data_IF_371527638071
#
_entry.id   IF_371527638071
#
_cell.length_a   1.000
_cell.length_b   1.000
_cell.length_c   1.000
_cell.angle_alpha   90.00
_cell.angle_beta   90.00
_cell.angle_gamma   90.00
#
_symmetry.space_group_name_H-M   'P 1'
#
loop_
_entity.id
_entity.type
_entity.pdbx_description
1 polymer ?
#
# COMPACT_ATOMS: atom_id res chain seq x y z
N UNK A 1 24.55 -3.00 13.02
CA UNK A 1 24.59 -3.90 12.41
C UNK A 1 23.79 -4.85 12.57
N UNK A 2 22.95 -4.25 13.14
CA UNK A 2 21.35 -5.27 13.23
C UNK A 2 20.37 -4.94 12.61
N UNK A 3 20.38 -3.92 11.72
CA UNK A 3 18.85 -3.93 11.09
C UNK A 3 19.57 -4.24 9.28
N UNK A 4 20.37 -4.80 9.01
CA UNK A 4 20.94 -5.59 7.56
C UNK A 4 20.51 -6.68 7.17
N UNK A 5 21.21 -7.82 9.03
CA UNK A 5 20.98 -8.93 9.21
C UNK A 5 19.67 -9.45 9.81
N UNK A 6 18.38 -8.75 9.92
CA UNK A 6 17.01 -8.65 10.43
C UNK A 6 16.32 -8.43 8.62
N UNK A 7 17.19 -7.74 7.84
CA UNK A 7 16.38 -8.06 6.26
C UNK A 7 17.18 -9.13 5.51
N UNK A 8 18.10 -9.91 5.43
CA UNK A 8 18.57 -10.65 4.76
C UNK A 8 17.73 -11.63 5.36
N UNK A 9 17.11 -11.93 6.64
CA UNK A 9 16.41 -13.35 6.92
C UNK A 9 14.88 -13.00 6.45
N UNK A 10 14.74 -12.08 5.34
CA UNK A 10 13.02 -12.14 5.09
C UNK A 10 13.39 -12.59 3.65
N UNK A 11 14.04 -13.27 3.06
CA UNK A 11 14.14 -13.91 1.52
C UNK A 11 13.64 -15.55 2.05
N UNK A 12 12.56 -16.02 1.88
CA UNK A 12 12.39 -17.41 1.98
C UNK A 12 12.52 -17.74 0.45
N UNK A 13 13.55 -18.60 -0.25
CA UNK A 13 13.46 -18.76 -1.72
C UNK A 13 12.83 -20.09 -2.08
N UNK A 14 11.75 -20.40 -1.55
CA UNK A 14 10.86 -21.55 -1.80
C UNK A 14 10.18 -20.74 -1.88
N UNK A 15 9.35 -19.40 -2.33
CA UNK A 15 8.65 -18.76 -2.63
C UNK A 15 8.75 -18.42 -4.16
N UNK A 16 8.39 -19.80 -5.01
CA UNK A 16 8.24 -19.73 -6.54
C UNK A 16 7.05 -19.01 -6.90
N UNK A 17 6.37 -18.27 -5.95
CA UNK A 17 5.38 -17.77 -6.10
C UNK A 17 4.57 -16.25 -6.84
N UNK A 18 3.99 -15.39 -6.85
CA UNK A 18 3.57 -14.26 -7.59
C UNK A 18 4.91 -13.43 -6.74
N UNK A 19 5.87 -12.70 -7.63
CA UNK A 19 6.89 -12.01 -7.46
C UNK A 19 6.44 -10.48 -8.00
N UNK A 20 6.23 -9.82 -6.74
CA UNK A 20 5.35 -8.43 -6.54
C UNK A 20 6.73 -7.54 -8.03
N UNK A 21 6.33 -7.73 -9.73
CA UNK A 21 6.89 -7.09 -10.33
C UNK A 21 6.12 -5.62 -10.29
N UNK A 22 6.40 -4.84 -9.37
CA UNK A 22 6.63 -2.91 -9.32
C UNK A 22 7.51 -2.53 -10.07
N UNK A 23 6.93 -2.79 -11.97
CA UNK A 23 7.80 -1.83 -12.90
C UNK A 23 8.96 -0.25 -12.30
N UNK A 24 9.04 -0.35 -11.19
CA UNK A 24 10.14 0.50 -10.84
C UNK A 24 11.74 0.51 -10.50
N UNK A 25 12.44 1.04 -11.72
CA UNK A 25 13.89 1.04 -11.66
C UNK A 25 13.56 1.90 -9.90
N UNK A 26 14.92 2.06 -8.99
CA UNK A 26 15.33 2.71 -7.72
C UNK A 26 15.80 4.49 -8.62
N UNK A 27 16.11 4.37 -9.14
CA UNK A 27 16.44 5.62 -10.18
C UNK A 27 15.11 6.57 -10.38
N UNK A 28 13.57 5.81 -10.84
CA UNK A 28 12.78 6.36 -11.15
C UNK A 28 11.57 6.65 -9.87
N UNK A 29 11.70 5.73 -8.85
CA UNK A 29 11.63 6.28 -7.36
C UNK A 29 11.84 7.14 -6.87
N UNK A 30 13.32 7.59 -6.91
CA UNK A 30 13.93 8.92 -6.35
C UNK A 30 13.43 10.00 -7.13
N UNK A 31 13.81 10.31 -8.33
CA UNK A 31 13.11 10.83 -8.79
C UNK A 31 11.78 11.39 -9.13
N UNK A 32 10.96 10.84 -8.73
CA UNK A 32 9.64 10.93 -8.49
C UNK A 32 9.02 11.61 -6.65
N UNK A 33 10.39 10.81 -6.01
CA UNK A 33 10.35 11.82 -4.71
C UNK A 33 10.97 12.83 -5.02
N UNK A 34 11.74 13.48 -5.95
CA UNK A 34 12.66 14.89 -5.66
C UNK A 34 11.56 15.46 -6.04
N UNK A 35 10.49 15.01 -7.66
CA UNK A 35 9.82 15.92 -8.09
C UNK A 35 8.37 16.29 -7.14
N UNK A 36 7.83 15.89 -6.20
CA UNK A 36 7.06 16.02 -4.89
C UNK A 36 7.58 17.05 -4.89
N UNK A 37 8.69 17.64 -4.93
CA UNK A 37 9.51 18.61 -3.90
C UNK A 37 9.06 19.83 -4.70
N UNK A 38 8.42 20.06 -5.66
CA UNK A 38 8.65 21.08 -6.95
C UNK A 38 7.07 21.07 -7.43
N UNK A 39 6.26 19.65 -7.35
CA UNK A 39 5.12 19.76 -8.28
C UNK A 39 3.99 19.49 -7.54
N UNK A 40 3.02 20.06 -7.47
CA UNK A 40 2.00 19.67 -6.56
C UNK A 40 1.59 18.40 -7.00
N UNK A 41 0.61 17.55 -6.20
CA UNK A 41 0.09 16.12 -6.69
C UNK A 41 -0.69 16.46 -7.96
N UNK A 42 -1.60 17.18 -7.84
CA UNK A 42 -2.79 17.63 -8.91
C UNK A 42 -2.33 17.92 -10.10
N UNK A 43 -1.20 18.45 -10.45
CA UNK A 43 -0.62 18.11 -11.51
C UNK A 43 0.07 17.08 -11.96
N UNK A 44 0.26 16.24 -11.21
CA UNK A 44 0.67 14.54 -11.19
C UNK A 44 -0.58 13.99 -11.52
N UNK A 45 -1.19 13.96 -10.96
CA UNK A 45 -2.69 13.60 -11.05
C UNK A 45 -3.05 13.69 -12.86
N UNK A 46 -3.30 15.08 -13.11
CA UNK A 46 -3.64 15.74 -14.67
C UNK A 46 -2.52 14.61 -15.32
N UNK A 47 -1.07 14.92 -15.48
CA UNK A 47 -0.54 13.90 -15.95
C UNK A 47 -0.71 12.27 -16.07
N UNK A 48 -0.97 11.82 -14.86
CA UNK A 48 -1.49 10.17 -14.71
C UNK A 48 -2.79 10.20 -15.78
N UNK A 49 -3.81 11.16 -15.79
CA UNK A 49 -4.55 11.17 -16.60
C UNK A 49 -3.95 10.39 -17.96
N UNK A 50 -3.61 11.23 -18.62
CA UNK A 50 -3.04 10.56 -19.73
C UNK A 50 -2.48 9.42 -19.78
N UNK A 51 -0.90 9.30 -18.70
CA UNK A 51 -0.41 8.35 -18.61
C UNK A 51 -1.55 7.13 -18.28
N UNK A 52 -2.50 7.28 -17.61
CA UNK A 52 -3.39 6.20 -17.34
C UNK A 52 -4.26 5.73 -18.98
N UNK A 53 -4.38 6.57 -19.84
CA UNK A 53 -4.64 5.87 -21.07
C UNK A 53 -3.59 4.84 -21.84
N UNK A 54 -2.19 5.69 -21.90
CA UNK A 54 -1.79 5.00 -22.49
C UNK A 54 -1.01 3.81 -22.05
N UNK A 55 -0.79 3.44 -20.62
CA UNK A 55 -0.65 2.03 -19.92
C UNK A 55 -1.89 1.33 -19.85
N UNK A 56 -3.49 1.73 -19.96
CA UNK A 56 -4.22 0.88 -20.38
C UNK A 56 -4.71 0.19 -21.27
N UNK A 57 -3.87 0.82 -22.71
CA UNK A 57 -3.94 0.37 -24.21
C UNK A 57 -2.46 -0.68 -23.79
N UNK A 58 -1.39 -0.31 -23.87
CA UNK A 58 0.02 -0.96 -24.10
C UNK A 58 -0.10 -2.31 -22.93
N UNK A 59 -1.20 -2.59 -21.57
CA UNK A 59 -1.70 -3.95 -20.94
C UNK A 59 -2.71 -4.19 -21.22
N UNK A 60 -2.80 -4.84 -22.09
CA UNK A 60 -3.86 -5.92 -22.73
C UNK A 60 -4.52 -6.97 -21.88
N UNK A 61 -3.37 -7.60 -21.22
CA UNK A 61 -4.11 -8.62 -20.15
C UNK A 61 -4.95 -8.19 -19.23
N UNK A 62 -4.44 -7.17 -17.89
CA UNK A 62 -4.99 -6.67 -17.37
C UNK A 62 -6.31 -5.74 -17.47
N UNK A 63 -6.48 -5.13 -18.75
CA UNK A 63 -7.46 -4.90 -19.37
C UNK A 63 -8.97 -5.43 -19.49
N UNK A 64 -8.41 -6.81 -20.21
CA UNK A 64 -9.08 -7.53 -20.23
C UNK A 64 -9.97 -8.47 -18.96
N UNK A 65 -9.04 -8.70 -18.00
CA UNK A 65 -9.68 -9.09 -17.13
C UNK A 65 -10.57 -8.58 -16.04
N UNK A 66 -10.05 -6.88 -16.27
CA UNK A 66 -11.31 -5.77 -15.49
C UNK A 66 -12.33 -5.61 -16.36
N UNK A 67 -12.23 -5.94 -17.83
CA UNK A 67 -13.37 -5.58 -18.71
C UNK A 67 -14.06 -6.65 -17.85
N UNK A 68 -13.64 -8.26 -18.35
CA UNK A 68 -14.74 -8.92 -17.88
C UNK A 68 -15.17 -8.75 -16.34
N UNK A 69 -14.71 -8.93 -15.34
CA UNK A 69 -14.88 -8.29 -14.12
C UNK A 69 -16.28 -7.46 -13.92
N UNK A 70 -16.08 -6.25 -14.87
CA UNK A 70 -17.26 -5.48 -14.78
C UNK A 70 -18.20 -5.49 -15.67
N UNK A 71 -18.13 -6.53 -17.03
CA UNK A 71 -19.30 -7.44 -17.45
C UNK A 71 -19.91 -8.23 -17.22
N UNK A 72 -19.23 -9.26 -16.59
CA UNK A 72 -19.81 -10.24 -16.16
C UNK A 72 -20.54 -10.65 -14.92
N UNK A 73 -19.81 -9.62 -13.56
CA UNK A 73 -20.06 -9.63 -12.47
C UNK A 73 -21.03 -8.66 -11.87
N UNK A 74 -20.69 -7.38 -12.81
CA UNK A 74 -21.35 -6.29 -12.33
C UNK A 74 -22.43 -5.94 -13.50
N UNK A 75 -22.37 -6.64 -14.80
CA UNK A 75 -23.59 -6.41 -15.11
C UNK A 75 -23.81 -5.08 -16.27
N UNK A 76 -21.95 -4.21 -16.65
CA UNK A 76 -21.89 -3.30 -17.48
C UNK A 76 -21.94 -3.53 -18.59
N UNK A 77 -23.04 -2.53 -19.24
CA UNK A 77 -22.69 -1.90 -20.80
C UNK A 77 -21.39 -1.93 -21.45
N UNK A 78 -21.31 -1.79 -22.98
CA UNK A 78 -19.99 -1.73 -23.10
C UNK A 78 -19.32 -0.11 -22.98
N UNK A 79 -20.01 0.89 -22.52
CA UNK A 79 -19.34 1.95 -22.77
C UNK A 79 -19.19 2.43 -21.52
N UNK A 80 -19.89 1.86 -20.06
CA UNK A 80 -19.46 1.62 -19.03
C UNK A 80 -18.17 1.32 -18.87
N UNK A 81 -17.99 -0.26 -19.04
CA UNK A 81 -17.28 -1.10 -18.91
C UNK A 81 -15.88 -0.37 -19.06
N UNK A 82 -15.54 0.39 -20.44
CA UNK A 82 -14.51 1.03 -21.18
C UNK A 82 -14.65 2.01 -19.79
N UNK A 83 -15.78 2.63 -19.71
CA UNK A 83 -14.87 4.31 -18.57
C UNK A 83 -14.43 3.78 -17.32
N UNK A 84 -15.13 1.72 -16.67
CA UNK A 84 -14.70 1.78 -15.68
C UNK A 84 -13.43 1.35 -15.60
N UNK A 85 -13.05 1.02 -16.66
CA UNK A 85 -11.96 0.02 -16.64
C UNK A 85 -10.54 1.22 -16.98
N UNK A 86 -10.83 2.29 -17.36
CA UNK A 86 -10.01 3.27 -17.54
C UNK A 86 -9.85 3.92 -15.83
N UNK A 87 -11.14 4.42 -15.44
CA UNK A 87 -11.13 4.84 -14.07
C UNK A 87 -10.68 3.61 -13.28
N UNK A 88 -10.39 2.55 -13.37
CA UNK A 88 -9.47 1.68 -12.40
C UNK A 88 -8.26 1.61 -12.96
N UNK A 89 -7.79 2.02 -14.08
CA UNK A 89 -6.39 2.24 -14.51
C UNK A 89 -5.80 3.78 -13.38
N UNK A 90 -6.53 4.95 -13.86
CA UNK A 90 -6.33 5.92 -13.06
C UNK A 90 -6.28 5.84 -11.89
N UNK A 91 -7.58 5.54 -10.99
CA UNK A 91 -7.31 5.66 -9.50
C UNK A 91 -6.25 4.92 -8.93
N UNK A 92 -5.77 3.65 -9.48
CA UNK A 92 -4.72 2.70 -9.77
C UNK A 92 -3.49 3.77 -9.45
N UNK A 93 -3.18 4.35 -10.33
CA UNK A 93 -2.06 5.48 -10.62
C UNK A 93 -1.89 6.22 -9.15
N UNK A 94 -3.13 6.95 -9.09
CA UNK A 94 -3.43 8.07 -8.23
C UNK A 94 -3.17 7.64 -6.67
N UNK A 95 -3.54 6.00 -6.33
CA UNK A 95 -3.08 5.58 -5.08
C UNK A 95 -1.63 5.29 -5.43
N UNK A 96 -0.93 4.79 -6.26
CA UNK A 96 0.70 4.90 -6.71
C UNK A 96 1.38 6.29 -6.31
N UNK A 97 1.20 7.33 -6.62
CA UNK A 97 0.71 8.32 -6.57
C UNK A 97 1.23 9.13 -5.13
N UNK A 98 0.27 9.09 -4.35
CA UNK A 98 0.16 9.22 -3.14
C UNK A 98 0.90 8.70 -2.28
N UNK A 99 0.95 7.53 -2.13
CA UNK A 99 2.33 6.55 -1.54
C UNK A 99 3.72 7.11 -1.38
N UNK A 100 4.13 7.49 -3.16
CA UNK A 100 5.36 8.18 -3.45
C UNK A 100 5.46 9.60 -2.57
N UNK A 101 4.42 10.13 -2.81
CA UNK A 101 4.01 11.38 -2.04
C UNK A 101 4.41 11.20 -0.33
N UNK A 102 3.57 10.56 0.25
CA UNK A 102 4.22 9.87 1.64
C UNK A 102 5.38 9.80 1.67
N UNK A 103 6.22 9.04 0.81
CA UNK A 103 7.93 8.81 1.22
C UNK A 103 8.68 9.81 0.71
N UNK A 104 7.91 11.07 0.08
CA UNK A 104 8.52 12.37 -0.03
C UNK A 104 8.51 13.52 0.81
N UNK A 105 7.75 12.61 2.02
CA UNK A 105 7.22 13.90 3.07
C UNK A 105 6.44 15.01 3.26
N UNK A 106 4.94 14.30 1.92
CA UNK A 106 4.09 15.04 1.46
C UNK A 106 3.16 14.78 3.22
N UNK A 107 2.33 15.42 3.45
CA UNK A 107 1.28 16.10 4.13
C UNK A 107 -0.08 15.80 3.21
N UNK A 108 -1.45 14.77 3.78
CA UNK A 108 -2.38 15.11 3.33
C UNK A 108 -2.96 15.40 4.72
N UNK A 109 -4.36 15.65 4.31
CA UNK A 109 -5.15 16.11 5.27
C UNK A 109 -6.12 14.84 5.33
N UNK A 110 -6.53 14.06 6.13
CA UNK A 110 -7.24 12.82 6.33
C UNK A 110 -8.07 13.21 7.58
N UNK A 111 -9.62 12.97 6.85
CA UNK A 111 -10.47 13.24 7.99
C UNK A 111 -11.18 11.81 8.18
N UNK A 112 -11.46 11.21 9.38
CA UNK A 112 -11.69 9.79 10.32
C UNK A 112 -13.03 9.85 10.09
N UNK A 113 -13.94 9.69 9.65
CA UNK A 113 -15.20 9.16 10.26
C UNK A 113 -15.15 7.67 11.58
N UNK A 114 -15.96 8.05 12.53
CA UNK A 114 -16.20 7.16 13.34
C UNK A 114 -15.13 6.58 14.17
N UNK A 115 -14.18 7.73 14.79
CA UNK A 115 -12.66 7.65 15.27
C UNK A 115 -13.32 7.26 16.54
N UNK A 116 -14.27 7.41 17.01
CA UNK A 116 -14.40 7.46 18.88
C UNK A 116 -14.13 5.71 18.84
N UNK A 117 -14.55 4.92 17.94
CA UNK A 117 -14.44 3.28 18.65
C UNK A 117 -12.83 2.94 18.49
N UNK A 118 -12.21 3.71 17.72
CA UNK A 118 -10.66 3.13 17.43
C UNK A 118 -10.25 4.21 18.68
N UNK A 119 -10.41 5.49 18.70
CA UNK A 119 -9.67 6.01 19.79
C UNK A 119 -9.89 5.26 21.58
N UNK A 120 -11.04 4.77 21.93
CA UNK A 120 -11.72 3.91 22.64
C UNK A 120 -10.86 2.77 23.04
N UNK A 121 -10.67 1.54 21.89
CA UNK A 121 -9.73 0.53 21.75
C UNK A 121 -8.08 0.85 22.06
N UNK A 122 -7.62 2.61 21.29
CA UNK A 122 -6.39 2.08 21.79
C UNK A 122 -6.11 2.97 23.22
N UNK A 123 -7.22 3.40 23.80
CA UNK A 123 -6.87 3.76 25.28
C UNK A 123 -7.14 2.70 26.27
N UNK A 124 -7.50 1.69 25.75
CA UNK A 124 -8.29 0.60 26.62
C UNK A 124 -6.91 0.01 26.69
N UNK A 125 -6.74 -0.71 28.77
CA UNK A 125 -5.89 -1.82 28.77
C UNK A 125 -5.68 -3.03 27.47
N UNK A 126 -4.98 -3.98 27.50
CA UNK A 126 -5.09 -4.71 26.97
C UNK A 126 -4.88 -4.61 25.12
N UNK A 127 -4.50 -5.47 24.50
CA UNK A 127 -4.45 -5.72 22.72
C UNK A 127 -5.75 -5.60 21.92
N UNK A 128 -5.58 -5.77 20.87
CA UNK A 128 -6.77 -5.96 19.98
C UNK A 128 -6.06 -5.88 18.26
N UNK A 129 -7.64 -6.70 17.63
CA UNK A 129 -7.24 -6.85 16.27
C UNK A 129 -7.90 -5.66 15.33
N UNK A 130 -6.94 -5.25 14.45
CA UNK A 130 -7.63 -4.26 13.49
C UNK A 130 -7.55 -4.97 12.24
N UNK A 131 -8.51 -5.23 11.67
CA UNK A 131 -8.99 -5.37 10.29
C UNK A 131 -9.46 -4.88 9.39
N UNK A 132 -8.03 -4.49 8.23
CA UNK A 132 -8.79 -4.09 6.85
C UNK A 132 -8.72 -4.52 5.89
N UNK A 133 -9.35 -3.78 4.86
CA UNK A 133 -9.65 -4.44 3.63
C UNK A 133 -8.67 -3.76 2.52
N UNK A 134 -8.34 -4.54 1.26
CA UNK A 134 -7.31 -3.54 0.29
C UNK A 134 -8.54 -2.53 -0.78
N UNK A 135 -9.74 -1.48 -0.28
CA UNK A 135 -10.27 -0.86 -0.83
C UNK A 135 -10.06 0.55 -0.83
N UNK A 136 -9.51 1.08 -1.80
CA UNK A 136 -9.22 2.47 -1.99
C UNK A 136 -7.41 3.06 -1.61
N UNK A 137 -7.09 3.85 -0.84
CA UNK A 137 -5.70 4.33 -0.69
C UNK A 137 -5.59 3.47 1.26
N UNK A 138 -5.67 1.92 0.94
CA UNK A 138 -5.07 1.95 2.37
C UNK A 138 -4.05 1.54 3.23
N UNK A 139 -2.96 2.17 1.69
CA UNK A 139 -1.60 1.97 2.92
C UNK A 139 -1.30 3.76 3.32
N UNK A 140 -1.82 4.70 2.49
CA UNK A 140 -2.20 5.97 3.00
C UNK A 140 -2.60 6.16 4.45
N UNK A 141 -4.09 5.34 4.63
CA UNK A 141 -4.95 5.13 5.72
C UNK A 141 -3.60 4.45 7.10
N UNK A 142 -2.83 3.59 6.62
CA UNK A 142 -1.86 3.27 7.59
C UNK A 142 -1.07 4.50 7.89
N UNK A 143 -0.53 4.69 7.12
CA UNK A 143 0.50 6.32 7.26
C UNK A 143 -0.28 7.33 8.06
N UNK A 144 -1.60 7.65 7.81
CA UNK A 144 -1.89 8.33 9.05
C UNK A 144 -2.22 7.97 10.56
N UNK A 145 -2.82 6.72 11.11
CA UNK A 145 -2.82 6.19 11.63
C UNK A 145 -1.45 6.08 12.94
N UNK A 146 -1.64 6.90 14.33
CA UNK A 146 -1.02 7.45 14.71
C UNK A 146 -1.32 7.04 16.10
N UNK A 147 -0.80 5.51 16.33
CA UNK A 147 -0.87 4.97 17.62
C UNK A 147 0.01 6.23 18.93
N UNK A 148 -0.33 6.27 19.73
CA UNK A 148 -0.22 7.27 21.02
C UNK A 148 0.52 6.44 21.84
N UNK A 149 -0.23 5.64 22.30
CA UNK A 149 -0.11 4.62 23.63
C UNK A 149 -0.32 2.96 23.10
N UNK A 150 0.12 2.84 22.04
CA UNK A 150 0.04 1.50 21.51
C UNK A 150 0.98 1.13 20.27
N UNK A 151 1.71 -0.06 20.76
CA UNK A 151 2.35 -0.08 19.05
C UNK A 151 1.93 -1.19 18.40
N UNK A 152 2.11 -0.75 17.30
CA UNK A 152 0.97 -1.57 16.47
C UNK A 152 1.98 -2.52 15.28
N UNK A 153 1.00 -3.84 14.99
CA UNK A 153 2.08 -5.03 14.30
C UNK A 153 1.68 -5.02 12.90
N UNK A 154 1.55 -4.66 11.82
CA UNK A 154 1.48 -5.07 10.55
C UNK A 154 1.69 -6.36 9.95
N UNK A 155 0.79 -7.46 9.71
CA UNK A 155 0.97 -8.22 9.27
C UNK A 155 1.35 -7.96 7.71
N UNK A 156 2.48 -8.24 7.06
CA UNK A 156 2.33 -7.86 5.57
C UNK A 156 3.12 -9.47 4.57
N UNK A 157 2.98 -9.65 3.46
CA UNK A 157 3.40 -10.36 2.75
C UNK A 157 5.22 -10.70 2.23
N UNK A 158 6.12 -10.74 2.37
CA UNK A 158 7.39 -10.61 2.50
C UNK A 158 7.70 -10.83 1.37
N UNK A 159 7.32 -11.56 0.21
CA UNK A 159 7.24 -11.55 -1.36
C UNK A 159 7.12 -9.98 -2.14
N UNK A 160 7.64 -8.55 -1.51
CA UNK A 160 7.15 -7.99 -1.78
C UNK A 160 8.90 -7.57 -2.42
N UNK A 161 9.31 -6.51 -3.25
CA UNK A 161 10.52 -6.21 -3.26
C UNK A 161 11.08 -4.70 -2.37
N UNK A 162 11.90 -5.48 -2.18
CA UNK A 162 12.99 -4.94 -0.53
C UNK A 162 13.10 -3.33 -0.46
N UNK A 163 12.83 -2.90 -1.74
CA UNK A 163 12.96 -1.30 -1.63
C UNK A 163 11.64 -0.73 -1.30
N UNK A 164 10.68 -1.27 -1.81
CA UNK A 164 9.29 -0.74 -1.13
C UNK A 164 9.15 -1.34 0.51
N UNK A 165 9.58 -2.51 0.62
CA UNK A 165 9.46 -2.89 2.13
C UNK A 165 10.31 -2.09 2.67
N UNK A 166 11.32 -1.10 2.48
CA UNK A 166 12.44 -0.81 3.43
C UNK A 166 11.62 1.11 3.27
N UNK A 167 11.50 1.04 2.67
CA UNK A 167 10.35 2.46 2.21
C UNK A 167 9.18 2.46 2.94
N UNK A 168 8.48 1.69 3.38
CA UNK A 168 7.02 1.49 3.63
C UNK A 168 7.53 1.22 5.35
N UNK A 169 8.71 0.45 5.52
CA UNK A 169 9.53 0.12 6.84
C UNK A 169 9.55 1.43 7.61
N UNK A 170 10.21 2.40 7.24
CA UNK A 170 10.89 3.99 7.77
C UNK A 170 9.22 4.79 7.84
N UNK A 171 8.74 4.65 6.80
CA UNK A 171 6.91 5.91 6.98
C UNK A 171 6.46 4.77 8.34
N UNK A 172 6.07 3.22 8.18
CA UNK A 172 5.48 2.59 9.72
C UNK A 172 6.35 3.28 11.13
N UNK A 173 7.64 2.89 10.88
CA UNK A 173 8.66 3.37 12.13
C UNK A 173 8.38 4.52 12.98
N UNK A 174 8.22 5.99 11.63
CA UNK A 174 7.52 7.07 12.10
C UNK A 174 6.65 7.01 12.98
N UNK A 175 5.66 6.18 12.81
CA UNK A 175 4.16 6.12 13.15
C UNK A 175 4.08 5.06 14.51
N UNK A 176 5.19 4.49 15.17
CA UNK A 176 5.12 3.70 15.96
C UNK A 176 4.56 1.97 15.76
N UNK A 177 4.34 1.72 14.50
CA UNK A 177 4.22 0.43 13.59
C UNK A 177 5.37 -0.54 13.02
N UNK A 178 5.24 -1.53 13.75
CA UNK A 178 6.19 -2.58 13.22
C UNK A 178 5.74 -3.26 12.21
N UNK A 179 6.39 -3.67 10.97
CA UNK A 179 6.22 -5.09 10.03
C UNK A 179 6.20 -5.88 10.64
N UNK A 180 5.62 -7.39 10.68
CA UNK A 180 5.87 -8.32 11.35
C UNK A 180 5.67 -9.33 9.88
N UNK A 181 6.45 -9.92 9.06
CA UNK A 181 6.32 -10.70 7.83
C UNK A 181 5.92 -11.96 7.94
N UNK A 182 4.91 -12.18 7.55
CA UNK A 182 3.83 -13.67 7.20
C UNK A 182 4.89 -14.31 6.53
N UNK A 183 5.21 -15.92 7.39
CA UNK A 183 6.27 -16.52 6.68
C UNK A 183 5.44 -17.59 7.07
N UNK A 184 5.87 -19.12 5.81
CA UNK A 184 5.16 -20.43 6.14
C UNK A 184 5.63 -21.08 7.20
N UNK A 185 6.40 -20.75 7.93
CA UNK A 185 6.76 -21.17 9.48
C UNK A 185 5.73 -20.89 10.50
N UNK A 186 4.71 -19.95 9.96
CA UNK A 186 3.78 -19.13 11.49
C UNK A 186 4.70 -18.25 12.18
N UNK A 187 5.59 -18.28 12.16
CA UNK A 187 6.32 -17.68 13.51
C UNK A 187 5.77 -16.43 13.57
N UNK A 188 4.74 -15.68 12.43
CA UNK A 188 4.28 -14.41 12.75
C UNK A 188 3.20 -14.42 13.68
N UNK A 189 2.88 -15.85 13.83
CA UNK A 189 1.38 -15.86 14.83
C UNK A 189 2.12 -15.39 16.67
N UNK A 190 3.16 -16.48 16.63
CA UNK A 190 3.76 -15.93 18.01
C UNK A 190 4.24 -14.57 18.25
N UNK A 191 4.46 -13.84 17.81
CA UNK A 191 4.88 -12.56 17.54
C UNK A 191 3.50 -11.68 17.73
N UNK A 192 2.43 -12.18 17.07
CA UNK A 192 1.12 -11.38 16.71
C UNK A 192 0.34 -11.93 18.43
N UNK A 193 0.53 -12.89 18.91
CA UNK A 193 -0.16 -13.03 20.08
C UNK A 193 0.40 -12.46 21.75
N UNK A 194 2.01 -12.41 21.37
CA UNK A 194 2.84 -11.40 22.38
C UNK A 194 2.53 -10.41 22.36
N UNK A 195 1.84 -9.85 20.95
CA UNK A 195 1.55 -8.19 20.81
C UNK A 195 0.23 -8.01 21.60
N UNK A 196 -0.56 -9.01 21.41
CA UNK A 196 -2.00 -8.98 22.37
C UNK A 196 -1.93 -8.50 24.02
N UNK A 197 -0.63 -9.28 24.77
CA UNK A 197 -0.37 -9.50 25.96
C UNK A 197 -0.53 -8.43 26.53
#
# INVERSE_FOLDING_TARGET
>A
MGAEAKTAAMRDPAHDGWQGTTDGRPWMLRSLVVLFRWVNIRCLYAVMSVVGVFHMLANGRNRRAIARLFREHLGYGRWRTLCAVYANHFRFGQVILDRFAVYAGCRFRVEIEHNDYYNELASAPGGFIMVSSHVGNYELAGYTLRPEQKRFHALVYAGEKQTVMQNRAKCFAGNNIEMVPVLRDMSHLFIANRALE
#
